data_IF_720511845078
#
_entry.id   IF_720511845078
#
_cell.length_a   1.000
_cell.length_b   1.000
_cell.length_c   1.000
_cell.angle_alpha   90.00
_cell.angle_beta   90.00
_cell.angle_gamma   90.00
#
_symmetry.space_group_name_H-M   'P 1'
#
loop_
_entity.id
_entity.type
_entity.pdbx_description
1 polymer ?
#
# COMPACT_ATOMS: atom_id res chain seq x y z
N UNK A 1 9.69 -34.62 -6.51
CA UNK A 1 10.00 -33.07 -6.01
C UNK A 1 10.47 -32.32 -6.88
N UNK A 2 10.31 -31.99 -7.56
CA UNK A 2 10.27 -30.44 -8.58
C UNK A 2 9.02 -29.54 -8.30
N UNK A 3 7.97 -29.76 -7.44
CA UNK A 3 7.02 -28.56 -7.40
C UNK A 3 7.39 -27.89 -6.06
N UNK A 4 7.84 -27.89 -5.37
CA UNK A 4 8.41 -26.81 -3.96
C UNK A 4 9.81 -26.23 -4.84
N UNK A 5 10.71 -26.35 -5.26
CA UNK A 5 11.92 -25.39 -6.46
C UNK A 5 11.19 -24.67 -7.19
N UNK A 6 9.82 -24.55 -7.52
CA UNK A 6 9.10 -23.62 -8.98
C UNK A 6 8.07 -22.21 -7.73
N UNK A 7 8.28 -22.82 -6.45
CA UNK A 7 6.85 -22.44 -5.52
C UNK A 7 7.87 -21.11 -5.13
N UNK A 8 9.00 -21.13 -4.56
CA UNK A 8 9.94 -20.15 -3.67
C UNK A 8 10.69 -19.38 -5.03
N UNK A 9 10.22 -19.22 -6.25
CA UNK A 9 10.63 -18.07 -7.29
C UNK A 9 9.40 -17.37 -7.82
N UNK A 10 8.49 -17.85 -8.14
CA UNK A 10 7.48 -17.52 -8.57
C UNK A 10 6.61 -16.01 -7.74
N UNK A 11 6.81 -16.34 -6.21
CA UNK A 11 6.01 -14.99 -5.70
C UNK A 11 6.62 -13.88 -5.47
N UNK A 12 8.31 -14.17 -6.10
CA UNK A 12 8.96 -12.62 -6.18
C UNK A 12 9.06 -11.63 -6.78
N UNK A 13 8.80 -10.36 -6.41
CA UNK A 13 8.29 -9.33 -6.66
C UNK A 13 6.86 -9.25 -7.41
N UNK A 14 5.94 -10.11 -7.26
CA UNK A 14 4.54 -9.63 -7.49
C UNK A 14 3.87 -8.42 -5.93
N UNK A 15 4.46 -9.00 -4.90
CA UNK A 15 4.29 -8.21 -3.97
C UNK A 15 4.90 -6.63 -3.83
N UNK A 16 6.28 -6.44 -4.91
CA UNK A 16 6.87 -5.60 -5.08
C UNK A 16 5.87 -4.57 -5.75
N UNK A 17 5.44 -5.41 -6.91
CA UNK A 17 5.06 -4.37 -7.85
C UNK A 17 3.41 -3.98 -7.06
N UNK A 18 2.82 -4.88 -6.55
CA UNK A 18 1.47 -4.68 -5.96
C UNK A 18 1.68 -3.09 -4.78
N UNK A 19 2.67 -3.27 -4.40
CA UNK A 19 2.90 -2.30 -3.80
C UNK A 19 3.50 -1.40 -3.99
N UNK A 20 3.41 -0.87 -5.50
CA UNK A 20 3.84 -0.31 -6.20
C UNK A 20 2.22 0.57 -6.95
N UNK A 21 1.79 -0.60 -7.22
CA UNK A 21 0.14 -0.39 -7.74
C UNK A 21 -0.71 0.88 -6.20
N UNK A 22 -0.71 0.17 -5.05
CA UNK A 22 -0.88 0.65 -4.00
C UNK A 22 -0.48 2.71 -3.85
N UNK A 23 0.64 2.89 -4.37
CA UNK A 23 1.55 4.10 -4.22
C UNK A 23 1.41 4.80 -4.85
N UNK A 24 0.79 4.39 -6.45
CA UNK A 24 0.32 5.04 -7.10
C UNK A 24 -0.93 5.67 -7.24
N UNK A 25 -1.78 4.59 -6.52
CA UNK A 25 -3.34 5.04 -6.33
C UNK A 25 -3.40 5.53 -5.07
N UNK A 26 -1.78 5.98 -3.82
CA UNK A 26 -2.47 7.23 -3.16
C UNK A 26 -2.11 7.82 -3.53
N UNK A 27 -1.17 8.01 -4.17
CA UNK A 27 -0.68 9.95 -5.18
C UNK A 27 -2.12 10.03 -6.09
N UNK A 28 -2.67 9.13 -6.94
CA UNK A 28 -3.68 9.74 -7.42
C UNK A 28 -5.40 10.12 -7.10
N UNK A 29 -5.00 9.29 -5.94
CA UNK A 29 -6.17 9.79 -4.27
C UNK A 29 -5.98 11.56 -3.73
N UNK A 30 -4.58 11.36 -3.25
CA UNK A 30 -4.38 12.57 -2.58
C UNK A 30 -4.32 13.86 -4.12
N UNK A 31 -4.30 13.37 -5.32
CA UNK A 31 -4.42 14.25 -6.39
C UNK A 31 -5.54 15.05 -6.58
N UNK A 32 -7.08 13.93 -6.47
CA UNK A 32 -8.10 14.13 -6.26
C UNK A 32 -8.50 15.15 -5.49
N UNK A 33 -8.17 14.45 -4.37
CA UNK A 33 -8.67 15.14 -3.13
C UNK A 33 -8.20 16.58 -2.41
N UNK A 34 -6.92 17.04 -3.36
CA UNK A 34 -6.93 18.38 -3.13
C UNK A 34 -7.20 18.78 -4.58
N UNK A 35 -7.28 18.55 -5.68
CA UNK A 35 -8.60 19.09 -6.87
C UNK A 35 -9.94 19.57 -6.11
N UNK A 36 -10.96 18.82 -4.96
CA UNK A 36 -11.52 18.83 -4.58
C UNK A 36 -11.94 19.85 -4.12
N UNK A 37 -10.72 19.95 -3.11
CA UNK A 37 -10.75 20.70 -1.60
C UNK A 37 -10.38 22.39 -2.41
N UNK A 38 -9.55 22.47 -3.42
CA UNK A 38 -9.81 23.90 -4.01
C UNK A 38 -11.29 24.10 -4.66
N UNK A 39 -11.75 23.48 -5.02
CA UNK A 39 -13.04 23.79 -6.23
C UNK A 39 -13.77 23.82 -4.66
N UNK A 40 -14.23 23.16 -3.64
CA UNK A 40 -14.70 23.32 -2.77
C UNK A 40 -14.59 25.42 -1.82
N UNK A 41 -13.37 25.17 -1.54
CA UNK A 41 -12.82 26.88 -1.52
C UNK A 41 -13.27 27.57 -2.27
N UNK A 42 -13.25 27.60 -3.82
CA UNK A 42 -13.70 28.58 -4.50
C UNK A 42 -15.01 29.09 -4.49
N UNK A 43 -15.98 27.80 -4.34
CA UNK A 43 -17.46 27.57 -4.29
C UNK A 43 -17.41 28.62 -2.59
N UNK A 44 -16.86 28.98 -1.38
CA UNK A 44 -16.90 29.31 0.04
C UNK A 44 -17.32 31.14 -0.04
N UNK A 45 -17.01 31.69 -0.82
CA UNK A 45 -17.24 33.37 -1.54
C UNK A 45 -18.73 33.51 -2.11
N UNK A 46 -19.30 32.54 -2.51
CA UNK A 46 -21.13 32.22 -2.56
C UNK A 46 -22.17 31.96 -2.16
N UNK A 47 -21.45 31.23 -0.60
CA UNK A 47 -22.18 30.59 0.34
C UNK A 47 -21.89 31.34 1.67
N UNK A 48 -23.07 32.67 1.40
CA UNK A 48 -22.88 33.17 2.84
C UNK A 48 -24.31 32.96 4.01
N UNK A 49 -23.55 32.79 5.26
CA UNK A 49 -24.76 32.61 6.09
C UNK A 49 -24.97 31.31 6.42
N UNK A 50 -26.05 30.50 6.85
CA UNK A 50 -26.13 29.41 6.89
C UNK A 50 -25.32 28.09 6.36
N UNK A 51 -25.44 28.30 4.84
CA UNK A 51 -24.62 27.27 4.15
C UNK A 51 -22.95 27.48 4.00
N UNK A 52 -22.36 28.44 4.91
CA UNK A 52 -20.89 28.44 5.55
C UNK A 52 -20.49 27.79 6.06
N UNK A 53 -21.42 27.25 6.98
CA UNK A 53 -21.35 26.37 8.18
C UNK A 53 -21.75 24.75 7.91
N UNK A 54 -22.48 24.45 7.26
CA UNK A 54 -23.01 23.12 6.48
C UNK A 54 -20.94 22.80 5.30
N UNK A 55 -21.16 23.71 5.15
CA UNK A 55 -19.61 23.42 4.23
C UNK A 55 -18.40 23.47 4.82
N UNK A 56 -18.41 23.99 5.90
CA UNK A 56 -17.07 23.69 6.71
C UNK A 56 -17.16 22.56 7.53
N UNK A 57 -18.36 21.97 7.96
CA UNK A 57 -18.35 20.55 8.22
C UNK A 57 -18.21 19.45 7.23
N UNK A 58 -18.72 19.79 6.00
CA UNK A 58 -18.49 19.11 4.92
C UNK A 58 -16.44 18.69 4.63
N UNK A 59 -15.50 20.42 4.24
CA UNK A 59 -14.83 20.11 4.43
C UNK A 59 -13.89 19.77 5.69
N UNK A 60 -14.19 19.79 6.59
CA UNK A 60 -13.53 19.19 7.89
C UNK A 60 -13.38 17.55 7.42
N UNK A 61 -15.12 17.19 7.53
CA UNK A 61 -15.47 15.41 7.80
C UNK A 61 -14.57 15.08 6.11
N UNK A 62 -14.53 15.69 5.07
CA UNK A 62 -13.84 15.00 3.52
C UNK A 62 -12.27 15.07 3.93
N UNK A 63 -11.88 15.98 5.18
CA UNK A 63 -10.82 16.08 5.31
C UNK A 63 -10.06 14.94 6.35
N UNK A 64 -10.71 14.62 6.98
CA UNK A 64 -10.54 13.45 8.04
C UNK A 64 -10.47 12.02 6.95
N UNK A 65 -11.83 12.30 6.34
CA UNK A 65 -11.98 10.51 5.91
C UNK A 65 -11.01 10.43 4.39
N UNK A 66 -10.50 12.12 4.23
CA UNK A 66 -9.55 11.55 2.69
C UNK A 66 -7.97 10.95 3.72
N UNK A 67 -7.77 11.58 5.03
CA UNK A 67 -6.29 11.36 5.94
C UNK A 67 -6.84 9.79 6.12
N UNK A 68 -7.48 9.53 7.20
CA UNK A 68 -8.20 7.81 6.83
C UNK A 68 -7.67 6.92 5.35
N UNK A 69 -8.03 7.21 4.83
CA UNK A 69 -7.76 6.78 3.12
C UNK A 69 -5.99 6.40 3.09
N UNK A 70 -5.50 7.76 3.16
CA UNK A 70 -4.15 7.89 2.67
C UNK A 70 -3.41 6.78 3.59
N UNK A 71 -3.31 6.93 5.15
CA UNK A 71 -2.73 6.32 5.83
C UNK A 71 -3.28 4.38 5.81
N UNK A 72 -4.41 4.50 5.34
CA UNK A 72 -4.77 2.86 5.14
C UNK A 72 -3.59 2.56 3.75
N UNK A 73 -3.78 3.22 2.52
CA UNK A 73 -2.95 2.86 1.36
C UNK A 73 -1.45 2.77 2.15
N UNK A 74 -1.27 3.74 2.41
CA UNK A 74 0.25 3.42 3.41
C UNK A 74 0.46 2.63 3.92
N UNK A 75 -0.16 2.37 4.72
CA UNK A 75 0.03 0.99 5.66
C UNK A 75 0.10 -0.43 4.72
N UNK A 76 -1.22 -0.17 3.87
CA UNK A 76 -0.72 -1.85 2.93
C UNK A 76 0.35 -1.49 1.97
N UNK A 77 0.87 -0.48 1.62
CA UNK A 77 1.91 -0.40 0.97
C UNK A 77 3.23 -0.99 1.72
N UNK A 78 3.27 -0.48 2.92
CA UNK A 78 4.56 -1.49 3.73
C UNK A 78 4.01 -2.76 4.44
N UNK A 79 3.02 -3.25 4.57
CA UNK A 79 2.58 -4.63 4.74
C UNK A 79 3.22 -5.64 3.29
N UNK A 80 2.79 -4.78 2.43
CA UNK A 80 3.62 -5.97 0.90
C UNK A 80 4.62 -6.17 0.84
N UNK A 81 5.26 -4.60 0.80
CA UNK A 81 7.06 -4.59 1.20
C UNK A 81 7.55 -5.76 2.28
N UNK A 82 6.98 -5.72 3.59
CA UNK A 82 7.33 -6.01 4.79
C UNK A 82 7.34 -7.61 3.94
N UNK A 83 5.99 -8.12 3.79
CA UNK A 83 5.71 -9.59 3.60
C UNK A 83 6.59 -10.18 2.43
N UNK A 84 7.19 -9.26 0.99
CA UNK A 84 7.70 -9.57 0.39
C UNK A 84 9.40 -10.07 0.97
N UNK A 85 9.92 -9.29 1.96
CA UNK A 85 11.28 -9.39 2.25
C UNK A 85 11.25 -10.81 3.28
N UNK A 86 9.93 -10.71 4.40
CA UNK A 86 10.13 -11.94 4.54
C UNK A 86 10.12 -13.20 4.53
N UNK A 87 8.93 -13.57 2.99
CA UNK A 87 9.36 -14.09 2.30
C UNK A 87 10.33 -14.73 1.83
N UNK A 88 11.56 -13.79 1.27
CA UNK A 88 12.58 -14.10 0.90
C UNK A 88 13.49 -14.25 1.78
N UNK A 89 13.80 -14.09 3.10
CA UNK A 89 14.71 -14.41 4.04
C UNK A 89 13.97 -15.57 4.63
N UNK A 90 12.55 -16.16 4.48
CA UNK A 90 12.61 -17.55 4.89
C UNK A 90 12.70 -18.41 3.72
N UNK A 91 12.86 -18.45 2.79
CA UNK A 91 13.56 -19.11 1.70
C UNK A 91 14.62 -19.40 1.62
N UNK A 92 15.78 -18.03 2.02
CA UNK A 92 16.38 -18.02 1.69
C UNK A 92 17.83 -19.10 2.75
N UNK A 93 16.71 -19.05 4.36
CA UNK A 93 17.25 -19.74 5.33
C UNK A 93 16.58 -21.47 4.95
N UNK A 94 15.39 -21.75 4.50
CA UNK A 94 15.23 -23.12 4.06
C UNK A 94 16.05 -23.58 3.07
N UNK A 95 16.57 -23.24 2.12
CA UNK A 95 17.75 -23.13 0.69
C UNK A 95 18.99 -23.66 1.22
N UNK A 96 19.30 -22.49 2.42
CA UNK A 96 20.94 -23.09 2.96
C UNK A 96 20.27 -24.49 3.98
N UNK A 97 19.72 -24.91 4.70
CA UNK A 97 19.35 -25.94 5.58
C UNK A 97 19.16 -27.44 4.56
N UNK A 98 18.49 -26.80 3.61
CA UNK A 98 18.57 -27.86 2.47
C UNK A 98 19.99 -28.07 1.77
N UNK A 99 20.55 -27.76 1.42
CA UNK A 99 22.13 -27.83 0.63
C UNK A 99 22.82 -28.11 1.84
N UNK A 100 22.60 -27.97 3.01
CA UNK A 100 23.50 -28.05 4.47
C UNK A 100 22.60 -29.58 4.54
N UNK A 101 21.72 -30.18 4.61
CA UNK A 101 21.24 -31.36 4.80
C UNK A 101 21.87 -32.43 3.87
N UNK A 102 22.02 -31.83 2.31
CA UNK A 102 21.84 -32.58 1.11
C UNK A 102 23.18 -32.87 0.99
N UNK A 103 23.93 -31.75 0.93
CA UNK A 103 25.45 -32.19 1.46
C UNK A 103 25.98 -33.50 2.80
N UNK A 104 25.34 -33.38 3.35
CA UNK A 104 25.42 -34.33 4.51
C UNK A 104 25.24 -35.63 4.69
N UNK A 105 24.27 -36.27 3.03
CA UNK A 105 23.14 -37.41 3.01
C UNK A 105 24.09 -38.08 1.89
N UNK A 106 24.90 -36.95 0.97
CA UNK A 106 25.61 -37.54 -0.47
C UNK A 106 26.78 -37.59 -0.27
N UNK A 107 27.30 -37.38 1.07
CA UNK A 107 28.52 -38.11 1.65
C UNK A 107 28.45 -39.61 2.43
#
# INVERSE_FOLDING_TARGET
>A
MAENAQDFGQGEGVLTRAAGMVSDARIDFNNISRQLTDQISGVQGRWGGQGATAFFALQQAWTEKQQVIVEALNEFENSLGVTERDNISTDDAQGANFTNLSNRMGN
#
